data_IF_705493410435
#
_entry.id   IF_705493410435
#
_cell.length_a   1.000
_cell.length_b   1.000
_cell.length_c   1.000
_cell.angle_alpha   90.00
_cell.angle_beta   90.00
_cell.angle_gamma   90.00
#
_symmetry.space_group_name_H-M   'P 1'
#
loop_
_entity.id
_entity.type
_entity.pdbx_description
1 polymer ?
#
# COMPACT_ATOMS: atom_id res chain seq x y z
N UNK A 1 -18.58 -4.51 1.01
CA UNK A 1 -17.57 -4.53 2.19
C UNK A 1 -16.74 -5.56 2.37
N UNK A 2 -15.34 -5.80 2.67
CA UNK A 2 -14.05 -6.30 2.49
C UNK A 2 -13.37 -6.72 3.81
N UNK A 3 -12.60 -7.70 4.29
CA UNK A 3 -12.13 -8.28 5.10
C UNK A 3 -10.89 -8.30 4.33
N UNK A 4 -9.22 -8.75 4.77
CA UNK A 4 -8.10 -9.15 4.65
C UNK A 4 -7.82 -9.69 5.25
N UNK A 5 -6.89 -10.69 4.60
CA UNK A 5 -5.80 -11.54 6.42
C UNK A 5 -4.96 -12.42 5.20
N UNK A 6 -3.06 -11.42 6.02
CA UNK A 6 -2.13 -11.51 5.45
C UNK A 6 -1.72 -12.92 6.19
N UNK A 7 -1.12 -13.81 5.36
CA UNK A 7 -0.18 -14.92 5.93
C UNK A 7 1.21 -14.96 6.19
N UNK A 8 1.94 -15.19 7.28
CA UNK A 8 3.03 -14.98 7.69
C UNK A 8 3.95 -16.30 8.10
N UNK A 9 4.65 -16.66 7.87
CA UNK A 9 5.26 -18.07 8.07
C UNK A 9 6.49 -17.70 9.69
N UNK A 10 6.72 -16.51 9.94
CA UNK A 10 7.08 -16.23 10.94
C UNK A 10 6.84 -15.09 11.86
N UNK A 11 6.16 -15.10 13.15
CA UNK A 11 6.14 -14.12 13.78
C UNK A 11 6.57 -12.64 13.48
N UNK A 12 6.24 -11.76 13.47
CA UNK A 12 6.49 -10.16 13.45
C UNK A 12 7.30 -9.89 12.12
N UNK A 13 7.71 -11.18 11.10
CA UNK A 13 7.95 -10.80 9.90
C UNK A 13 7.07 -10.90 8.83
N UNK A 14 5.81 -10.17 9.12
CA UNK A 14 4.92 -9.96 7.93
C UNK A 14 5.39 -8.82 6.97
N UNK A 15 6.14 -8.20 7.21
CA UNK A 15 7.05 -6.62 6.97
C UNK A 15 5.76 -5.77 6.64
N UNK A 16 5.54 -5.13 5.45
CA UNK A 16 4.42 -4.37 5.04
C UNK A 16 3.64 -5.09 4.16
N UNK A 17 3.30 -6.17 4.29
CA UNK A 17 1.99 -6.81 3.99
C UNK A 17 0.62 -6.65 4.22
N UNK A 18 0.43 -6.60 5.18
CA UNK A 18 -0.94 -6.24 5.98
C UNK A 18 -0.87 -4.13 5.24
N UNK A 19 -0.21 -3.68 5.81
CA UNK A 19 0.21 -2.08 4.61
C UNK A 19 -0.78 -2.32 3.22
N UNK A 20 0.04 -3.23 2.64
CA UNK A 20 -0.52 -3.42 1.19
C UNK A 20 -1.30 -3.99 0.98
N UNK A 21 -2.44 -4.77 1.94
CA UNK A 21 -3.53 -5.43 1.99
C UNK A 21 -4.66 -4.37 1.78
N UNK A 22 -4.40 -3.32 3.21
CA UNK A 22 -5.00 -2.71 3.20
C UNK A 22 -4.93 -1.34 2.35
N UNK A 23 -4.05 -0.92 1.71
CA UNK A 23 -4.40 -0.30 1.11
C UNK A 23 -4.89 -0.87 -1.10
N UNK A 24 -4.76 -2.06 -1.13
CA UNK A 24 -5.28 -2.28 -2.50
C UNK A 24 -6.52 -2.34 -2.46
N UNK A 25 -7.18 -2.99 -0.88
CA UNK A 25 -8.70 -3.22 -0.54
C UNK A 25 -9.41 -1.55 -0.80
N UNK A 26 -8.35 -0.48 -0.48
CA UNK A 26 -9.05 0.89 -0.38
C UNK A 26 -9.07 1.05 -1.74
N UNK A 27 -8.34 1.48 -2.79
CA UNK A 27 -7.67 1.20 -4.06
C UNK A 27 -9.02 0.84 -5.17
N UNK A 28 -9.29 -0.31 -4.47
CA UNK A 28 -10.42 -1.14 -5.45
C UNK A 28 -11.80 -0.84 -5.04
N UNK A 29 -11.93 0.86 -4.13
CA UNK A 29 -13.33 1.00 -3.64
C UNK A 29 -13.80 0.42 -2.36
N UNK A 30 -12.96 -0.63 -2.06
CA UNK A 30 -13.80 -0.96 -0.92
C UNK A 30 -14.05 -0.95 -0.15
N UNK A 31 -15.36 -1.23 1.19
CA UNK A 31 -15.45 -0.49 2.18
C UNK A 31 -14.69 -1.27 3.16
N UNK A 32 -13.92 -1.09 3.91
CA UNK A 32 -12.38 -2.40 4.54
C UNK A 32 -13.19 -2.24 5.92
N UNK A 33 -13.60 -3.18 6.12
CA UNK A 33 -14.31 -3.27 7.79
C UNK A 33 -13.45 -4.57 9.07
N UNK A 34 -12.33 -4.99 8.22
CA UNK A 34 -11.14 -5.45 9.31
C UNK A 34 -9.66 -5.78 8.70
N UNK A 35 -8.47 -6.24 8.93
CA UNK A 35 -7.54 -6.74 8.40
C UNK A 35 -6.83 -7.46 9.41
N UNK A 36 -6.25 -8.83 9.49
CA UNK A 36 -5.01 -9.35 10.48
C UNK A 36 -4.41 -9.49 9.78
N UNK A 37 -3.64 -9.91 10.60
CA UNK A 37 -2.08 -10.89 10.27
C UNK A 37 -2.48 -11.99 11.40
N UNK A 38 -2.31 -13.79 9.60
CA UNK A 38 -2.27 -14.87 10.92
C UNK A 38 -0.80 -15.22 10.56
N UNK A 39 -0.67 -16.68 11.25
CA UNK A 39 0.70 -17.31 11.39
C UNK A 39 0.53 -18.79 11.04
N UNK A 40 1.40 -19.10 9.93
CA UNK A 40 1.34 -20.31 9.34
C UNK A 40 2.30 -20.45 8.32
N UNK A 41 3.63 -21.44 8.53
CA UNK A 41 4.59 -21.69 7.94
C UNK A 41 4.85 -22.54 6.55
N UNK A 42 3.59 -23.37 6.82
CA UNK A 42 3.63 -24.80 5.74
C UNK A 42 2.25 -24.75 5.61
N UNK A 43 2.34 -25.17 3.82
CA UNK A 43 0.48 -25.03 3.35
C UNK A 43 -0.43 -26.15 4.19
N UNK A 44 -1.65 -24.75 4.76
CA UNK A 44 -2.65 -25.95 5.63
C UNK A 44 -2.34 -25.54 6.77
N UNK A 45 -1.15 -25.25 7.85
CA UNK A 45 -0.99 -24.99 8.63
C UNK A 45 -1.56 -24.01 9.42
N UNK A 46 -2.06 -23.22 8.51
CA UNK A 46 -2.86 -21.86 9.04
C UNK A 46 -4.36 -21.87 9.62
N UNK A 47 -4.79 -23.59 9.66
CA UNK A 47 -5.86 -23.80 9.76
C UNK A 47 -5.73 -25.03 11.58
N UNK A 48 -5.06 -25.02 11.17
CA UNK A 48 -4.13 -25.72 13.01
C UNK A 48 -4.77 -25.25 14.08
N UNK A 49 -4.05 -23.83 13.67
CA UNK A 49 -4.26 -22.82 14.88
C UNK A 49 -5.38 -22.58 15.46
N UNK A 50 -5.65 -22.57 16.87
CA UNK A 50 -6.74 -22.09 16.93
C UNK A 50 -7.26 -20.26 17.06
N UNK A 51 -6.34 -19.39 17.47
CA UNK A 51 -5.71 -17.90 17.43
C UNK A 51 -6.42 -17.78 15.64
N UNK A 52 -6.19 -18.44 14.67
CA UNK A 52 -6.13 -18.14 13.82
C UNK A 52 -8.06 -18.43 13.27
N UNK A 53 -8.47 -18.91 13.52
CA UNK A 53 -9.56 -19.45 13.78
C UNK A 53 -10.54 -18.33 14.02
N UNK A 54 -9.99 -18.30 15.44
CA UNK A 54 -10.74 -16.72 16.41
C UNK A 54 -10.46 -15.81 15.48
N UNK A 55 -9.29 -15.85 14.96
CA UNK A 55 -9.27 -14.53 13.82
C UNK A 55 -10.04 -14.49 12.70
N UNK A 56 -10.40 -15.81 11.75
CA UNK A 56 -11.38 -15.74 10.80
C UNK A 56 -12.44 -15.60 11.32
N UNK A 57 -12.54 -16.07 12.52
CA UNK A 57 -14.58 -15.50 12.77
C UNK A 57 -14.61 -14.42 13.03
N UNK A 58 -13.64 -13.76 13.92
CA UNK A 58 -13.60 -12.18 14.09
C UNK A 58 -13.94 -11.00 12.50
N UNK A 59 -13.20 -11.71 11.83
CA UNK A 59 -12.98 -11.21 10.27
C UNK A 59 -14.46 -11.50 9.95
N UNK A 60 -14.86 -12.69 9.45
CA UNK A 60 -16.34 -12.65 9.17
C UNK A 60 -17.42 -12.23 9.71
N UNK A 61 -17.41 -12.00 11.19
CA UNK A 61 -18.81 -11.26 11.76
C UNK A 61 -18.30 -9.75 11.24
N UNK A 62 -16.83 -9.09 11.22
CA UNK A 62 -16.91 -7.83 10.64
C UNK A 62 -17.43 -7.41 9.31
N UNK A 63 -17.29 -8.27 8.53
CA UNK A 63 -17.76 -8.11 7.42
C UNK A 63 -19.63 -7.74 7.34
N UNK A 64 -20.10 -8.47 8.40
CA UNK A 64 -21.77 -7.86 8.40
C UNK A 64 -21.87 -6.89 9.09
N UNK A 65 -20.67 -6.72 10.25
CA UNK A 65 -20.83 -5.56 11.04
C UNK A 65 -20.98 -4.12 10.47
N UNK A 66 -21.46 -2.81 11.25
CA UNK A 66 -21.21 -1.99 10.95
C UNK A 66 -20.12 -1.49 10.55
N UNK A 67 -19.51 -0.34 10.21
CA UNK A 67 -17.91 0.09 9.64
C UNK A 67 -17.57 0.33 10.92
N UNK A 68 -16.16 0.15 10.81
CA UNK A 68 -15.19 0.33 12.08
C UNK A 68 -15.09 1.59 12.90
N UNK A 69 -15.60 1.95 13.53
CA UNK A 69 -14.86 3.44 14.01
C UNK A 69 -13.57 3.15 14.63
N UNK A 70 -12.90 3.75 13.84
CA UNK A 70 -11.33 3.84 13.96
C UNK A 70 -10.76 5.62 14.37
N UNK A 71 -12.27 6.29 14.34
CA UNK A 71 -11.35 7.57 14.59
C UNK A 71 -12.07 8.51 15.74
N UNK A 72 -11.99 7.32 16.93
CA UNK A 72 -11.89 7.11 18.52
C UNK A 72 -10.58 6.99 18.36
N UNK A 73 -9.85 6.26 17.85
CA UNK A 73 -8.53 5.28 17.78
C UNK A 73 -7.33 6.36 17.55
N UNK A 74 -6.90 7.26 18.51
CA UNK A 74 -5.90 7.89 18.85
C UNK A 74 -4.31 7.72 17.81
N UNK A 75 -3.98 6.31 17.42
CA UNK A 75 -3.01 5.83 17.70
C UNK A 75 -3.42 5.24 15.72
N UNK A 76 -4.80 5.95 15.15
CA UNK A 76 -4.67 5.22 13.73
C UNK A 76 -4.88 6.89 12.99
N UNK A 77 -4.63 6.67 11.42
CA UNK A 77 -5.11 7.97 10.74
C UNK A 77 -6.56 8.28 10.52
N UNK A 78 -6.90 9.46 10.91
CA UNK A 78 -7.89 9.88 11.39
C UNK A 78 -8.35 10.24 9.95
N UNK A 79 -7.91 10.13 8.94
CA UNK A 79 -8.23 10.06 7.33
C UNK A 79 -9.22 8.81 7.02
N UNK A 80 -8.20 7.60 7.30
CA UNK A 80 -8.32 6.66 6.82
C UNK A 80 -8.51 5.18 7.64
N UNK A 81 -8.10 5.16 8.67
CA UNK A 81 -7.76 3.79 9.90
C UNK A 81 -6.31 3.15 9.53
N UNK A 82 -5.54 3.59 9.09
CA UNK A 82 -4.16 3.04 8.94
C UNK A 82 -3.37 3.14 9.86
N UNK A 83 -2.83 2.38 10.28
CA UNK A 83 -1.94 2.16 11.79
C UNK A 83 -0.51 2.09 11.66
N UNK A 84 0.06 1.94 9.91
CA UNK A 84 1.35 2.28 10.10
C UNK A 84 2.26 3.87 9.48
N UNK A 85 2.75 4.66 10.03
CA UNK A 85 3.18 5.35 9.67
C UNK A 85 5.02 5.76 9.34
N UNK A 86 5.37 6.47 8.52
CA UNK A 86 6.59 7.24 8.30
C UNK A 86 6.97 8.75 9.17
N UNK A 87 8.04 8.79 9.80
CA UNK A 87 8.27 9.85 10.30
C UNK A 87 8.85 10.53 9.60
N UNK A 88 8.94 11.80 9.14
CA UNK A 88 9.49 12.64 8.11
C UNK A 88 10.31 13.93 8.82
N UNK A 89 9.94 14.46 10.56
CA UNK A 89 10.89 14.84 11.11
C UNK A 89 10.36 13.92 13.02
N UNK A 90 10.83 14.96 13.86
CA UNK A 90 10.65 14.42 15.24
C UNK A 90 9.25 14.78 15.55
N UNK A 91 8.86 15.36 15.02
CA UNK A 91 6.26 15.17 15.07
C UNK A 91 5.99 15.13 13.52
N UNK A 92 6.82 15.22 12.62
CA UNK A 92 6.18 15.18 11.65
C UNK A 92 6.01 13.70 11.45
N UNK A 93 4.48 12.62 10.93
CA UNK A 93 4.82 11.44 10.07
C UNK A 93 3.77 12.01 8.54
N UNK A 94 4.03 10.83 8.00
CA UNK A 94 2.85 10.52 7.15
C UNK A 94 2.07 9.10 6.79
N UNK A 95 0.97 9.44 7.18
CA UNK A 95 0.12 7.86 6.86
C UNK A 95 0.83 6.93 5.52
N UNK A 96 1.48 5.64 5.92
CA UNK A 96 1.41 4.99 4.95
C UNK A 96 0.48 4.56 3.83
N UNK A 97 -0.62 4.33 4.22
CA UNK A 97 -1.84 3.70 3.66
C UNK A 97 -2.27 5.30 2.75
N UNK A 98 -2.87 6.20 3.38
CA UNK A 98 -3.55 7.35 2.30
C UNK A 98 -2.39 8.53 2.18
N UNK A 99 -0.62 8.09 2.19
CA UNK A 99 -0.25 8.82 2.21
C UNK A 99 -0.67 10.81 2.65
N UNK A 100 -1.52 10.95 3.62
CA UNK A 100 -1.83 11.84 4.32
C UNK A 100 -0.79 12.93 5.43
N UNK A 101 -0.50 14.05 5.23
CA UNK A 101 0.37 14.40 6.50
C UNK A 101 -0.20 14.49 7.83
N UNK A 102 0.61 14.46 8.91
CA UNK A 102 -0.19 14.44 9.91
C UNK A 102 1.28 14.81 11.32
N UNK A 103 1.37 14.80 12.54
CA UNK A 103 1.81 15.08 13.47
C UNK A 103 1.54 14.00 14.83
N UNK A 104 2.77 13.33 15.42
CA UNK A 104 2.51 12.34 16.67
C UNK A 104 3.22 13.28 17.67
N UNK A 105 1.86 13.12 18.49
CA UNK A 105 2.17 13.71 20.23
C UNK A 105 2.61 12.18 20.74
N UNK A 106 3.11 12.49 21.93
CA UNK A 106 3.55 11.39 22.75
C UNK A 106 3.18 12.05 24.20
N UNK A 107 2.00 11.39 25.01
CA UNK A 107 1.23 12.38 26.23
C UNK A 107 1.82 10.86 26.94
N UNK A 108 2.07 10.81 28.31
CA UNK A 108 1.69 9.81 29.35
C UNK A 108 1.97 8.40 28.74
N UNK A 109 2.90 8.36 27.98
CA UNK A 109 3.22 7.13 27.58
C UNK A 109 2.43 6.77 25.99
N UNK A 110 1.19 6.99 25.76
CA UNK A 110 0.30 6.82 24.44
C UNK A 110 0.85 7.68 23.51
N UNK A 111 0.82 6.82 22.16
CA UNK A 111 0.55 7.98 20.97
C UNK A 111 -0.35 8.29 20.46
N UNK A 112 -0.70 9.57 19.76
CA UNK A 112 -1.89 10.11 19.17
C UNK A 112 -1.16 10.41 18.16
N UNK A 113 -1.76 10.54 17.06
CA UNK A 113 -1.58 10.92 15.22
C UNK A 113 -2.83 11.82 14.92
N UNK A 114 -2.36 12.97 14.87
CA UNK A 114 -3.23 14.33 14.16
C UNK A 114 -2.71 14.09 12.52
N UNK A 115 -3.67 13.47 12.03
CA UNK A 115 -3.67 13.42 10.67
C UNK A 115 -4.47 14.72 10.29
N UNK A 116 -4.10 15.26 9.04
CA UNK A 116 -5.04 16.04 8.28
C UNK A 116 -5.55 15.32 7.06
N UNK A 117 -7.12 14.66 7.37
CA UNK A 117 -7.86 14.28 5.84
C UNK A 117 -7.52 15.62 5.12
N UNK A 118 -6.84 16.17 4.04
CA UNK A 118 -7.42 16.87 2.86
C UNK A 118 -8.83 15.74 2.34
N UNK A 119 -9.96 16.44 2.19
CA UNK A 119 -11.41 15.92 1.78
C UNK A 119 -11.52 15.34 0.66
N UNK A 120 -10.34 15.80 -0.44
CA UNK A 120 -10.44 15.74 -1.54
C UNK A 120 -9.33 14.76 -1.91
N UNK A 121 -8.46 14.04 -1.30
CA UNK A 121 -7.42 12.91 -1.30
C UNK A 121 -7.70 11.71 -2.04
N UNK A 122 -7.44 11.60 -3.61
CA UNK A 122 -7.84 10.61 -4.45
C UNK A 122 -7.89 9.10 -3.92
N UNK A 123 -7.36 8.81 -2.65
CA UNK A 123 -7.25 7.57 -2.07
C UNK A 123 -8.70 7.58 -1.17
N UNK A 124 -9.26 8.30 -0.76
CA UNK A 124 -9.99 8.66 0.24
C UNK A 124 -11.58 8.40 -0.41
N UNK A 125 -11.80 9.54 -1.59
CA UNK A 125 -12.79 9.79 -2.04
C UNK A 125 -13.16 9.72 -3.57
N UNK A 126 -14.82 8.94 -4.00
CA UNK A 126 -14.58 8.55 -5.53
C UNK A 126 -14.23 10.07 -6.34
N UNK A 127 -14.75 10.92 -5.73
CA UNK A 127 -14.84 12.70 -6.34
C UNK A 127 -13.26 12.85 -6.54
N UNK A 128 -12.07 12.76 -5.32
CA UNK A 128 -10.95 12.66 -5.64
C UNK A 128 -10.08 11.81 -6.50
N UNK A 129 -10.23 10.72 -6.85
CA UNK A 129 -10.23 9.63 -7.60
C UNK A 129 -10.47 9.98 -9.04
N UNK A 130 -11.47 10.89 -8.86
CA UNK A 130 -11.68 11.47 -10.65
C UNK A 130 -11.32 12.75 -10.49
N UNK A 131 -10.81 13.52 -10.25
CA UNK A 131 -9.73 15.11 -10.31
C UNK A 131 -8.58 14.21 -10.44
N UNK A 132 -8.44 12.99 -9.82
CA UNK A 132 -7.00 12.60 -10.13
C UNK A 132 -6.55 11.64 -11.19
N UNK A 133 -7.53 11.34 -11.99
CA UNK A 133 -7.48 10.85 -13.17
C UNK A 133 -7.62 12.36 -14.50
N UNK A 134 -8.49 13.19 -14.29
CA UNK A 134 -8.17 14.08 -15.07
C UNK A 134 -6.68 14.98 -15.02
N UNK A 135 -6.18 14.83 -13.48
CA UNK A 135 -4.78 15.59 -13.33
C UNK A 135 -3.72 14.50 -14.50
N UNK A 136 -3.59 12.91 -13.81
CA UNK A 136 -3.53 12.18 -15.10
C UNK A 136 -3.13 12.44 -16.40
N UNK A 137 -4.77 12.74 -17.32
CA UNK A 137 -3.82 12.53 -18.30
C UNK A 137 -3.70 14.00 -18.78
N UNK A 138 -4.14 15.00 -17.93
CA UNK A 138 -2.84 16.78 -18.13
C UNK A 138 -1.58 15.98 -17.71
N UNK A 139 -1.31 15.21 -17.28
CA UNK A 139 0.20 14.94 -16.98
C UNK A 139 0.75 14.03 -18.18
N UNK A 140 -0.10 13.31 -18.61
CA UNK A 140 0.36 12.57 -20.03
C UNK A 140 0.65 13.04 -21.07
N UNK A 141 -0.07 14.37 -21.48
CA UNK A 141 0.15 15.73 -22.56
C UNK A 141 1.35 16.50 -21.81
N UNK A 142 1.45 16.73 -20.54
CA UNK A 142 3.12 17.33 -20.64
C UNK A 142 4.41 16.60 -21.10
N UNK A 143 3.99 15.10 -20.68
CA UNK A 143 4.93 14.46 -20.65
C UNK A 143 5.25 14.24 -22.76
N UNK A 144 3.96 14.38 -23.69
CA UNK A 144 4.25 14.08 -24.74
C UNK A 144 5.12 15.27 -25.43
N UNK A 145 4.67 16.57 -24.16
CA UNK A 145 5.60 18.10 -25.02
C UNK A 145 6.72 17.72 -24.92
N UNK A 146 7.44 17.50 -23.53
CA UNK A 146 9.00 17.03 -22.63
C UNK A 146 9.37 16.18 -23.57
N UNK A 147 8.42 15.35 -23.89
CA UNK A 147 9.36 13.69 -24.57
C UNK A 147 10.67 14.22 -24.76
N UNK A 148 10.92 15.03 -25.54
CA UNK A 148 12.52 15.18 -26.96
C UNK A 148 13.40 15.81 -25.83
N UNK A 149 13.64 16.14 -24.60
CA UNK A 149 13.46 17.65 -23.57
C UNK A 149 14.29 16.45 -22.59
N UNK A 150 13.56 15.60 -21.99
CA UNK A 150 13.52 14.23 -21.21
C UNK A 150 14.11 13.47 -21.87
N UNK A 151 14.12 13.26 -23.18
CA UNK A 151 15.00 11.77 -23.51
C UNK A 151 16.17 11.94 -23.86
N UNK A 152 17.04 13.71 -24.00
CA UNK A 152 17.96 14.09 -23.58
C UNK A 152 19.03 13.67 -23.02
N UNK A 153 17.97 14.63 -21.64
CA UNK A 153 18.66 14.28 -20.47
C UNK A 153 18.90 12.65 -20.58
N UNK A 154 18.20 11.48 -20.23
CA UNK A 154 18.42 10.14 -20.33
C UNK A 154 19.04 9.31 -21.62
N UNK A 155 19.51 9.92 -22.50
CA UNK A 155 20.75 9.49 -23.06
C UNK A 155 21.76 9.28 -22.82
N UNK A 156 22.44 10.60 -21.85
CA UNK A 156 23.54 10.58 -21.24
C UNK A 156 23.66 9.59 -19.83
N UNK A 157 22.78 8.99 -19.28
CA UNK A 157 22.87 8.13 -18.46
C UNK A 157 22.62 6.55 -19.30
N UNK A 158 22.53 6.23 -20.48
CA UNK A 158 22.43 4.87 -21.40
C UNK A 158 23.40 4.31 -21.12
N UNK A 159 24.65 4.94 -21.28
CA UNK A 159 25.91 3.98 -21.26
C UNK A 159 26.62 4.22 -19.84
N UNK A 160 26.38 4.68 -18.76
CA UNK A 160 26.62 4.94 -17.07
C UNK A 160 26.50 3.71 -16.62
N UNK A 161 27.53 2.99 -16.18
CA UNK A 161 28.03 2.10 -15.30
C UNK A 161 27.75 0.55 -15.87
N UNK A 162 28.27 -0.79 -15.72
CA UNK A 162 28.76 -1.77 -15.82
C UNK A 162 27.18 -2.96 -16.17
N UNK A 163 26.87 -2.46 -17.44
CA UNK A 163 25.61 -3.59 -17.58
C UNK A 163 25.72 -5.07 -17.90
N UNK A 164 25.10 -6.02 -17.42
CA UNK A 164 24.72 -7.40 -17.47
C UNK A 164 24.32 -7.68 -18.97
N UNK A 165 25.33 -7.57 -19.83
CA UNK A 165 24.44 -8.40 -20.92
C UNK A 165 24.25 -9.08 -21.00
N UNK A 166 22.87 -10.04 -21.14
CA UNK A 166 22.37 -11.15 -21.38
C UNK A 166 23.38 -11.81 -22.62
N UNK A 167 24.02 -13.01 -23.08
CA UNK A 167 24.68 -13.71 -24.29
C UNK A 167 23.03 -14.08 -25.13
N UNK A 168 22.58 -13.31 -26.37
CA UNK A 168 21.68 -13.99 -27.35
C UNK A 168 22.21 -14.92 -28.09
N UNK A 169 21.32 -16.05 -27.31
CA UNK A 169 21.32 -17.15 -28.08
C UNK A 169 21.46 -17.06 -29.97
N UNK A 170 23.01 -17.14 -30.52
CA UNK A 170 22.89 -17.66 -31.75
C UNK A 170 22.13 -18.67 -32.25
N UNK A 171 20.83 -17.93 -33.25
CA UNK A 171 19.99 -19.01 -34.11
C UNK A 171 21.00 -20.20 -34.76
N UNK A 172 21.53 -20.85 -34.59
CA UNK A 172 22.35 -21.75 -35.81
C UNK A 172 20.93 -22.13 -36.51
N UNK A 173 20.93 -21.52 -37.94
CA UNK A 173 20.09 -22.41 -38.58
C UNK A 173 20.94 -23.28 -38.97
N UNK A 174 20.22 -24.39 -38.87
CA UNK A 174 20.81 -25.89 -39.60
C UNK A 174 20.55 -25.86 -40.70
N UNK A 175 21.18 -25.30 -42.01
CA UNK A 175 21.02 -26.13 -43.39
C UNK A 175 21.46 -27.43 -43.72
N UNK A 176 20.57 -28.76 -43.35
CA UNK A 176 21.16 -29.68 -43.83
C UNK A 176 20.79 -29.90 -45.40
N UNK A 177 21.39 -30.56 -45.96
CA UNK A 177 21.56 -30.51 -47.65
C UNK A 177 20.65 -31.48 -48.48
#
# INVERSE_FOLDING_TARGET
PAVAVAIAGIPGMEGYTKLCLDSALRLMGAQVQASEVVYGALPGEVFLNQDNLDTAEKLAKALFGPPPDWQGESWRCQACGGDTFRFLDSDQVRCMTCSSPGTVLMKEGKISFAVDPHQDHFFLTLAGAQRHLTWLQGMKGRFLEKKKELKSICLDYLHDGEWLETKRKENKVATDS
#
